data_IF_644476930283
#
_entry.id   IF_644476930283
#
_cell.length_a   1.000
_cell.length_b   1.000
_cell.length_c   1.000
_cell.angle_alpha   90.00
_cell.angle_beta   90.00
_cell.angle_gamma   90.00
#
_symmetry.space_group_name_H-M   'P 1'
#
loop_
_entity.id
_entity.type
_entity.pdbx_description
1 polymer ?
#
# COMPACT_ATOMS: atom_id res chain seq x y z
N UNK A 1 -16.66 14.40 -17.34
CA UNK A 1 -17.01 15.04 -16.01
C UNK A 1 -16.62 14.20 -15.11
N UNK A 2 -15.33 14.63 -14.48
CA UNK A 2 -14.37 13.98 -13.65
C UNK A 2 -15.31 14.02 -12.42
N UNK A 3 -16.02 13.25 -11.79
CA UNK A 3 -16.57 13.02 -10.17
C UNK A 3 -15.63 13.44 -9.33
N UNK A 4 -15.60 14.31 -8.38
CA UNK A 4 -14.51 14.51 -7.67
C UNK A 4 -14.22 13.05 -6.60
N UNK A 5 -13.11 12.38 -6.89
CA UNK A 5 -12.76 11.11 -6.05
C UNK A 5 -12.47 11.33 -4.79
N UNK A 6 -13.55 10.40 -4.24
CA UNK A 6 -13.27 10.30 -2.58
C UNK A 6 -11.63 9.77 -2.14
N UNK A 7 -11.43 10.23 -0.62
CA UNK A 7 -10.00 9.96 -0.47
C UNK A 7 -9.56 8.52 -0.54
N UNK A 8 -10.38 8.00 -0.23
CA UNK A 8 -10.35 6.35 -0.48
C UNK A 8 -9.48 5.88 -1.80
N UNK A 9 -10.40 6.58 -2.34
CA UNK A 9 -10.11 6.34 -3.94
C UNK A 9 -8.57 6.82 -4.40
N UNK A 10 -8.20 7.81 -4.05
CA UNK A 10 -6.82 8.54 -4.10
C UNK A 10 -6.05 7.87 -3.38
N UNK A 11 -6.07 7.47 -2.39
CA UNK A 11 -5.54 6.67 -1.37
C UNK A 11 -4.95 5.42 -2.25
N UNK A 12 -6.20 4.61 -2.67
CA UNK A 12 -5.55 3.33 -3.37
C UNK A 12 -5.44 3.87 -4.37
N UNK A 13 -5.45 4.69 -5.22
CA UNK A 13 -4.30 4.77 -6.69
C UNK A 13 -3.05 5.58 -6.37
N UNK A 14 -2.61 6.28 -4.98
CA UNK A 14 -1.36 6.44 -4.79
C UNK A 14 -0.18 4.83 -4.38
N UNK A 15 -1.46 3.86 -3.67
CA UNK A 15 -0.51 2.51 -2.99
C UNK A 15 -0.39 2.16 -4.22
N UNK A 16 -1.65 1.83 -4.84
CA UNK A 16 -1.38 1.54 -6.22
C UNK A 16 -0.30 1.66 -7.03
N UNK A 17 -0.44 3.02 -7.77
CA UNK A 17 1.02 3.28 -8.09
C UNK A 17 2.46 3.10 -7.37
N UNK A 18 2.83 2.90 -6.69
CA UNK A 18 3.91 2.26 -5.82
C UNK A 18 4.45 0.99 -5.78
N UNK A 19 3.02 0.49 -5.61
CA UNK A 19 3.06 -0.87 -6.01
C UNK A 19 3.77 -1.32 -6.75
N UNK A 20 3.76 -0.64 -7.68
CA UNK A 20 4.20 -1.19 -9.82
C UNK A 20 5.76 -0.94 -9.38
N UNK A 21 6.58 -0.40 -8.30
CA UNK A 21 7.80 -0.35 -8.24
C UNK A 21 8.39 -1.64 -8.03
N UNK A 22 9.47 -2.09 -8.12
CA UNK A 22 10.36 -3.37 -7.60
C UNK A 22 11.51 -2.46 -6.74
N UNK A 23 11.59 -3.26 -5.63
CA UNK A 23 12.68 -3.46 -5.18
C UNK A 23 14.18 -3.15 -5.93
N UNK A 24 15.20 -2.61 -5.56
CA UNK A 24 16.59 -2.85 -6.25
C UNK A 24 17.49 -4.07 -5.94
N UNK A 25 16.91 -4.69 -4.71
CA UNK A 25 17.70 -6.14 -4.24
C UNK A 25 16.57 -7.25 -3.43
N UNK A 26 17.53 -8.01 -3.02
CA UNK A 26 16.42 -8.74 -2.59
C UNK A 26 15.13 -9.76 -3.44
N UNK A 27 14.91 -10.80 -3.13
CA UNK A 27 13.86 -11.51 -4.13
C UNK A 27 12.34 -10.91 -3.35
N UNK A 28 12.21 -9.19 -3.00
CA UNK A 28 11.49 -8.78 -2.36
C UNK A 28 10.08 -8.45 -3.88
N UNK A 29 8.93 -8.22 -2.84
CA UNK A 29 7.46 -7.90 -3.78
C UNK A 29 6.99 -6.85 -2.71
N UNK A 30 6.49 -6.38 -3.58
CA UNK A 30 5.34 -4.55 -2.76
C UNK A 30 3.55 -5.52 -2.83
N UNK A 31 3.16 -5.86 -1.90
CA UNK A 31 1.93 -6.07 -1.61
C UNK A 31 0.75 -4.78 -0.92
N UNK A 32 -0.37 -4.81 -1.41
CA UNK A 32 -0.94 -3.61 -1.40
C UNK A 32 -2.46 -4.54 -0.31
N UNK A 33 -2.76 -3.89 1.01
CA UNK A 33 -3.45 -4.35 1.52
C UNK A 33 -4.69 -3.35 1.48
N UNK A 34 -5.76 -3.86 1.42
CA UNK A 34 -6.90 -2.63 1.39
C UNK A 34 -7.67 -3.18 2.60
N UNK A 35 -8.05 -2.63 3.46
CA UNK A 35 -9.41 -2.81 4.65
C UNK A 35 -10.19 -1.81 4.34
N UNK A 36 -11.56 -1.76 3.53
CA UNK A 36 -12.15 -0.74 3.26
C UNK A 36 -13.11 -0.53 4.57
N UNK A 37 -13.60 -2.14 5.42
CA UNK A 37 -14.36 -1.82 6.06
C UNK A 37 -13.72 -1.09 7.22
N UNK A 38 -12.52 -1.06 7.86
CA UNK A 38 -11.73 -0.34 8.53
C UNK A 38 -11.15 0.87 8.30
N UNK A 39 -10.99 1.47 6.99
CA UNK A 39 -10.70 2.60 6.09
C UNK A 39 -9.22 2.52 6.78
N UNK A 40 -8.32 0.88 6.08
CA UNK A 40 -6.96 0.73 6.24
C UNK A 40 -6.67 0.71 5.21
N UNK A 41 -5.24 0.89 4.64
CA UNK A 41 -4.43 0.86 3.51
C UNK A 41 -3.12 0.84 3.66
N UNK A 42 -2.59 -0.11 3.38
CA UNK A 42 -1.14 -0.03 3.62
C UNK A 42 -0.70 -0.83 1.76
N UNK A 43 0.70 -0.24 2.12
CA UNK A 43 1.86 -0.98 0.73
C UNK A 43 3.01 -2.16 2.18
N UNK A 44 2.56 -3.26 1.55
CA UNK A 44 3.27 -4.29 2.33
C UNK A 44 4.98 -4.30 1.35
N UNK A 45 6.09 -4.56 2.32
CA UNK A 45 7.19 -5.17 1.68
C UNK A 45 7.33 -6.75 2.21
N UNK A 46 6.55 -7.54 1.83
CA UNK A 46 7.41 -9.30 1.73
C UNK A 46 8.51 -9.78 0.62
N UNK A 47 9.49 -10.57 1.34
CA UNK A 47 10.18 -11.07 1.01
C UNK A 47 11.65 -11.64 1.78
N UNK A 48 12.80 -11.45 0.96
CA UNK A 48 13.63 -12.48 1.78
C UNK A 48 14.71 -11.53 0.58
N UNK A 49 15.93 -11.21 1.34
CA UNK A 49 16.98 -10.72 1.33
C UNK A 49 17.92 -11.05 2.24
N UNK A 50 19.36 -11.58 1.82
CA UNK A 50 20.79 -12.28 2.09
C UNK A 50 20.03 -12.81 2.89
N UNK A 51 19.32 -14.24 2.81
CA UNK A 51 18.97 -15.29 3.80
C UNK A 51 17.87 -14.63 4.91
N UNK A 52 17.64 -13.22 5.50
CA UNK A 52 16.32 -12.95 6.14
C UNK A 52 15.21 -12.31 5.39
N UNK A 53 14.26 -13.11 6.22
CA UNK A 53 12.86 -12.64 5.97
C UNK A 53 12.47 -11.19 6.33
N UNK A 54 12.03 -10.35 4.76
CA UNK A 54 11.30 -9.02 5.44
C UNK A 54 10.15 -8.86 5.08
N UNK A 55 9.14 -8.38 6.36
CA UNK A 55 7.93 -8.36 6.17
C UNK A 55 8.00 -6.49 7.33
N UNK A 56 7.69 -5.61 6.50
CA UNK A 56 7.85 -3.89 6.75
C UNK A 56 6.73 -3.73 5.84
N UNK A 57 6.57 -2.11 6.53
CA UNK A 57 5.07 -1.27 5.95
C UNK A 57 5.35 -0.40 5.42
N UNK A 58 5.52 -0.23 4.15
CA UNK A 58 6.34 1.02 3.52
C UNK A 58 5.82 1.80 4.25
N UNK A 59 4.17 1.94 3.66
CA UNK A 59 3.16 2.99 3.84
C UNK A 59 1.99 2.39 4.62
N UNK A 60 1.66 3.20 5.48
CA UNK A 60 0.53 3.01 6.59
C UNK A 60 -0.58 3.89 6.70
N UNK A 61 -2.16 4.02 5.92
CA UNK A 61 -2.81 5.32 6.62
C UNK A 61 -3.85 4.45 6.91
N UNK A 62 -4.31 5.68 7.67
CA UNK A 62 -5.77 5.10 8.20
C UNK A 62 -6.51 6.41 8.00
N UNK A 63 -7.86 6.32 7.02
CA UNK A 63 -8.97 7.29 7.10
C UNK A 63 -9.85 7.38 8.04
N UNK A 64 -10.27 8.48 8.91
CA UNK A 64 -11.60 8.64 9.58
C UNK A 64 -12.62 8.29 8.66
N UNK A 65 -13.54 8.21 9.24
CA UNK A 65 -14.84 8.63 8.46
C UNK A 65 -15.42 9.86 8.66
N UNK A 66 -15.30 10.22 7.37
CA UNK A 66 -16.01 11.90 6.56
C UNK A 66 -17.02 11.74 7.73
N UNK A 67 -17.42 12.13 8.82
CA UNK A 67 -18.48 12.49 9.40
C UNK A 67 -19.65 13.54 9.11
#
# INVERSE_FOLDING_TARGET
>A
MDTPKTYREIVKQVIRKYAKLRPSHGNIRLDTVFDEQSDRYALMQVGWNRGKRVRENIIYIISCPDN
#
